data_IF_844568877480
#
_entry.id   IF_844568877480
#
_cell.length_a   1.000
_cell.length_b   1.000
_cell.length_c   1.000
_cell.angle_alpha   90.00
_cell.angle_beta   90.00
_cell.angle_gamma   90.00
#
_symmetry.space_group_name_H-M   'P 1'
#
loop_
_entity.id
_entity.type
_entity.pdbx_description
1 polymer ?
#
# COMPACT_ATOMS: atom_id res chain seq x y z
N UNK A 1 -11.85 21.89 -4.58
CA UNK A 1 -11.64 20.60 -5.93
C UNK A 1 -12.46 21.19 -7.17
N UNK A 2 -11.28 21.44 -8.36
CA UNK A 2 -12.27 21.79 -9.35
C UNK A 2 -12.22 20.48 -10.58
N UNK A 3 -13.63 20.13 -11.03
CA UNK A 3 -13.60 18.79 -11.73
C UNK A 3 -13.76 19.72 -12.76
N UNK A 4 -12.97 19.47 -13.67
CA UNK A 4 -12.88 19.13 -15.36
C UNK A 4 -13.53 18.20 -15.93
N UNK A 5 -14.71 18.04 -16.33
CA UNK A 5 -15.58 17.10 -17.24
C UNK A 5 -14.56 17.57 -18.23
N UNK A 6 -14.29 16.34 -18.99
CA UNK A 6 -14.14 16.34 -20.92
C UNK A 6 -15.12 15.55 -20.85
N UNK A 7 -16.03 15.89 -21.31
CA UNK A 7 -17.44 15.29 -22.11
C UNK A 7 -16.23 15.04 -23.68
N UNK A 8 -16.05 13.66 -24.20
CA UNK A 8 -15.94 13.71 -25.25
C UNK A 8 -17.19 11.92 -25.77
N UNK A 9 -18.07 12.66 -26.14
CA UNK A 9 -18.38 11.20 -26.76
C UNK A 9 -18.04 11.14 -28.25
N UNK A 10 -17.14 9.77 -28.50
CA UNK A 10 -17.05 9.76 -29.85
C UNK A 10 -16.96 8.18 -29.94
N UNK A 11 -18.45 8.09 -30.25
CA UNK A 11 -18.62 6.63 -30.90
C UNK A 11 -18.12 6.48 -32.20
N UNK A 12 -17.15 5.84 -32.47
CA UNK A 12 -16.23 5.32 -33.72
C UNK A 12 -16.29 3.54 -34.36
N UNK A 13 -17.99 3.86 -34.87
CA UNK A 13 -18.43 2.55 -35.05
C UNK A 13 -18.00 2.65 -36.66
N UNK A 14 -16.77 2.10 -37.08
CA UNK A 14 -16.45 2.04 -38.37
C UNK A 14 -17.26 0.68 -39.36
N UNK A 15 -18.50 1.51 -40.11
CA UNK A 15 -19.28 0.72 -40.70
C UNK A 15 -18.99 0.87 -41.76
N UNK A 16 -17.90 -0.18 -42.56
CA UNK A 16 -18.02 -0.67 -44.15
C UNK A 16 -18.82 -1.10 -45.15
N UNK A 17 -19.88 -0.11 -45.72
CA UNK A 17 -20.99 -0.37 -46.56
C UNK A 17 -19.49 -0.70 -47.84
N UNK A 18 -19.79 -2.10 -47.98
CA UNK A 18 -19.03 -2.35 -49.46
C UNK A 18 -20.87 -2.78 -50.41
N UNK A 19 -21.17 -1.85 -51.18
CA UNK A 19 -21.70 -2.30 -51.98
C UNK A 19 -21.14 -3.14 -53.36
N UNK A 20 -20.88 -4.20 -53.42
CA UNK A 20 -20.69 -4.57 -55.00
C UNK A 20 -20.49 -6.03 -54.62
N UNK A 21 -20.92 -6.74 -55.46
CA UNK A 21 -21.34 -8.64 -55.72
C UNK A 21 -20.02 -8.88 -55.68
N UNK A 22 -19.50 -9.43 -54.66
CA UNK A 22 -18.34 -10.36 -54.68
C UNK A 22 -19.24 -11.78 -54.56
N UNK A 23 -18.40 -12.31 -56.10
CA UNK A 23 -18.43 -14.45 -56.58
C UNK A 23 -17.78 -15.14 -54.65
N UNK A 24 -17.98 -16.23 -54.64
CA UNK A 24 -17.25 -17.28 -53.60
C UNK A 24 -15.62 -17.23 -53.92
N UNK A 25 -15.03 -16.96 -54.89
CA UNK A 25 -13.12 -17.20 -54.83
C UNK A 25 -12.76 -16.10 -53.73
N UNK A 26 -13.52 -14.85 -53.59
CA UNK A 26 -12.96 -13.48 -53.23
C UNK A 26 -13.56 -13.62 -51.31
N UNK A 27 -13.95 -14.06 -51.38
CA UNK A 27 -14.41 -14.66 -49.36
C UNK A 27 -13.58 -15.37 -48.66
N UNK A 28 -13.04 -16.09 -49.74
CA UNK A 28 -11.68 -16.88 -48.81
C UNK A 28 -10.38 -16.52 -48.56
N UNK A 29 -10.10 -15.21 -49.84
CA UNK A 29 -8.91 -14.25 -49.33
C UNK A 29 -9.00 -13.30 -48.50
N UNK A 30 -9.81 -12.92 -48.21
CA UNK A 30 -10.31 -11.98 -46.86
C UNK A 30 -10.44 -12.61 -45.75
N UNK A 31 -10.88 -13.42 -45.30
CA UNK A 31 -11.00 -14.17 -44.26
C UNK A 31 -8.96 -14.28 -43.77
N UNK A 32 -8.17 -14.77 -44.66
CA UNK A 32 -6.99 -14.89 -44.58
C UNK A 32 -6.04 -13.48 -44.18
N UNK A 33 -7.04 -12.43 -44.79
CA UNK A 33 -6.26 -10.91 -44.60
C UNK A 33 -6.75 -10.40 -42.72
N UNK A 34 -7.95 -11.19 -42.92
CA UNK A 34 -8.36 -10.82 -41.39
C UNK A 34 -7.51 -11.38 -39.97
N UNK A 35 -7.35 -12.62 -40.39
CA UNK A 35 -6.53 -13.28 -39.51
C UNK A 35 -5.53 -13.37 -38.97
N UNK A 36 -4.19 -12.75 -40.63
CA UNK A 36 -2.98 -12.20 -40.56
C UNK A 36 -2.60 -10.86 -40.13
N UNK A 37 -4.26 -10.16 -40.07
CA UNK A 37 -3.67 -8.57 -39.73
C UNK A 37 -3.82 -8.10 -38.18
N UNK A 38 -4.05 -9.12 -37.19
CA UNK A 38 -4.32 -9.04 -36.12
C UNK A 38 -2.49 -9.47 -35.30
N UNK A 39 -2.06 -10.19 -35.95
CA UNK A 39 -0.68 -10.84 -35.52
C UNK A 39 0.64 -9.35 -36.41
N UNK A 40 0.54 -9.00 -37.17
CA UNK A 40 1.24 -7.91 -37.26
C UNK A 40 1.36 -6.66 -36.69
N UNK A 41 -0.16 -6.14 -36.32
CA UNK A 41 -0.22 -4.49 -35.63
C UNK A 41 0.02 -4.87 -34.39
N UNK A 42 0.55 -6.41 -33.96
CA UNK A 42 1.59 -6.32 -32.23
C UNK A 42 3.00 -6.24 -32.59
N UNK A 43 3.68 -6.15 -33.69
CA UNK A 43 5.16 -6.25 -33.95
C UNK A 43 5.49 -5.35 -34.72
N UNK A 44 4.68 -4.27 -35.56
CA UNK A 44 4.91 -3.17 -35.86
C UNK A 44 4.88 -1.77 -35.72
N UNK A 45 4.57 -1.70 -33.82
CA UNK A 45 4.42 -0.83 -33.17
C UNK A 45 5.66 -0.59 -32.13
N UNK A 46 6.51 -1.58 -32.11
CA UNK A 46 7.97 -1.73 -31.95
C UNK A 46 9.06 -1.12 -32.52
N UNK A 47 8.62 0.04 -33.53
CA UNK A 47 10.17 0.73 -34.14
C UNK A 47 9.59 1.92 -33.94
N UNK A 48 9.21 2.52 -32.78
CA UNK A 48 9.80 3.89 -32.99
C UNK A 48 10.90 3.84 -32.09
N UNK A 49 12.48 3.94 -32.77
CA UNK A 49 13.52 4.64 -32.63
C UNK A 49 13.27 5.57 -31.45
N UNK A 50 12.70 5.42 -30.17
CA UNK A 50 13.06 6.28 -28.96
C UNK A 50 14.41 6.57 -28.90
N UNK A 51 15.32 7.27 -28.63
CA UNK A 51 16.20 7.57 -28.45
C UNK A 51 16.24 7.32 -27.14
N UNK A 52 17.26 6.35 -26.91
CA UNK A 52 17.33 6.37 -25.32
C UNK A 52 18.38 6.91 -25.37
N UNK A 53 18.77 7.72 -24.18
CA UNK A 53 19.93 8.74 -24.05
C UNK A 53 20.73 7.79 -23.43
N UNK A 54 22.41 7.68 -23.58
CA UNK A 54 22.74 6.84 -22.52
C UNK A 54 22.78 7.68 -21.34
N UNK A 55 21.80 6.45 -20.31
CA UNK A 55 21.55 7.09 -18.85
C UNK A 55 22.13 6.99 -17.72
N UNK A 56 23.12 6.86 -18.02
CA UNK A 56 24.89 6.96 -16.95
C UNK A 56 24.93 8.48 -16.85
N UNK A 57 24.54 9.14 -18.10
CA UNK A 57 25.13 10.61 -17.55
C UNK A 57 23.53 11.70 -17.32
N UNK A 58 22.19 10.98 -16.79
CA UNK A 58 21.30 11.43 -16.32
C UNK A 58 21.24 11.26 -14.62
N UNK A 59 21.59 12.58 -14.40
CA UNK A 59 21.05 12.37 -12.10
C UNK A 59 19.56 12.37 -11.95
N UNK A 60 19.99 10.87 -10.93
CA UNK A 60 18.42 10.83 -10.74
C UNK A 60 18.11 12.18 -9.65
N UNK A 61 16.50 12.52 -9.62
CA UNK A 61 15.97 13.29 -9.33
C UNK A 61 15.24 13.05 -8.30
N UNK A 62 14.66 13.90 -7.32
CA UNK A 62 14.36 13.49 -5.89
C UNK A 62 13.15 13.10 -5.78
N UNK A 63 12.62 12.65 -6.95
CA UNK A 63 11.55 11.19 -6.45
C UNK A 63 11.89 10.12 -6.64
N UNK A 64 13.13 9.87 -7.30
CA UNK A 64 13.88 8.94 -7.80
C UNK A 64 14.68 8.38 -6.37
N UNK A 65 15.50 9.74 -5.61
CA UNK A 65 15.93 9.42 -4.65
C UNK A 65 15.15 8.96 -3.48
N UNK A 66 14.13 9.90 -3.54
CA UNK A 66 13.19 9.29 -2.25
C UNK A 66 12.27 8.35 -2.32
N UNK A 67 12.34 7.45 -3.07
CA UNK A 67 11.30 6.46 -4.08
C UNK A 67 12.64 5.29 -2.96
N UNK A 68 13.84 5.32 -3.77
CA UNK A 68 14.88 4.34 -3.76
C UNK A 68 14.99 4.27 -1.98
N UNK A 69 15.15 5.52 -1.72
CA UNK A 69 15.76 5.08 -0.32
C UNK A 69 14.25 5.19 0.57
N UNK A 70 13.22 5.25 0.50
CA UNK A 70 12.20 4.47 1.28
C UNK A 70 11.96 3.46 1.17
N UNK A 71 12.04 2.82 0.06
CA UNK A 71 12.06 1.46 -0.20
C UNK A 71 12.90 0.78 0.32
N UNK A 72 14.24 1.55 0.71
CA UNK A 72 15.76 0.54 0.89
C UNK A 72 15.63 0.61 2.36
N UNK A 73 14.34 1.67 3.54
CA UNK A 73 14.16 1.58 4.75
C UNK A 73 13.20 0.42 5.19
N UNK A 74 12.24 0.41 4.17
CA UNK A 74 11.20 -0.20 4.32
C UNK A 74 11.50 -1.79 3.74
N UNK A 75 12.18 -2.16 2.99
CA UNK A 75 12.80 -3.47 3.02
C UNK A 75 13.80 -3.94 3.99
N UNK A 76 14.90 -2.96 4.53
CA UNK A 76 15.39 -3.83 5.36
C UNK A 76 15.17 -3.74 6.76
N UNK A 77 13.60 -3.12 7.46
CA UNK A 77 12.95 -3.32 8.55
C UNK A 77 11.92 -4.89 8.14
N UNK A 78 11.24 -5.25 6.67
CA UNK A 78 10.50 -5.97 7.09
C UNK A 78 11.76 -7.39 7.29
N UNK A 79 12.79 -7.22 6.47
CA UNK A 79 13.73 -8.27 6.26
C UNK A 79 13.91 -9.17 8.09
N UNK A 80 13.93 -7.76 8.49
CA UNK A 80 14.15 -8.44 10.17
C UNK A 80 13.34 -9.05 11.22
N UNK A 81 12.05 -8.24 9.88
CA UNK A 81 10.41 -8.66 10.68
C UNK A 81 10.71 -10.25 9.97
N UNK A 82 10.67 -10.87 8.86
CA UNK A 82 10.68 -11.66 8.48
C UNK A 82 11.46 -12.92 9.01
N UNK A 83 12.87 -12.48 9.26
CA UNK A 83 13.51 -13.30 10.05
C UNK A 83 12.86 -13.72 10.93
N UNK A 84 12.19 -13.08 11.69
CA UNK A 84 11.69 -13.73 13.13
C UNK A 84 10.64 -14.39 12.98
N UNK A 85 9.62 -14.58 11.80
CA UNK A 85 8.43 -14.97 11.68
C UNK A 85 8.84 -16.67 11.21
N UNK A 86 9.58 -16.47 10.01
CA UNK A 86 10.24 -17.98 9.64
C UNK A 86 10.82 -18.71 10.78
N UNK A 87 11.73 -18.46 11.74
CA UNK A 87 12.05 -18.67 13.14
C UNK A 87 10.97 -19.34 13.48
N UNK A 88 9.77 -18.94 13.41
CA UNK A 88 8.50 -19.31 14.90
C UNK A 88 7.28 -20.16 13.84
N UNK A 89 7.62 -19.79 12.50
CA UNK A 89 6.17 -20.21 12.40
C UNK A 89 6.08 -21.76 11.70
N UNK A 90 5.28 -21.97 11.99
CA UNK A 90 4.30 -23.98 11.97
C UNK A 90 4.08 -24.08 11.09
N UNK A 91 3.28 -23.41 10.49
CA UNK A 91 2.21 -23.79 8.88
C UNK A 91 3.34 -23.43 7.64
N UNK A 92 3.78 -24.89 7.15
CA UNK A 92 4.31 -24.57 6.02
C UNK A 92 3.90 -23.54 4.75
N UNK A 93 2.52 -23.28 4.64
CA UNK A 93 2.27 -22.48 3.44
C UNK A 93 2.44 -21.09 4.03
N UNK A 94 2.61 -20.95 5.20
CA UNK A 94 2.31 -19.41 5.66
C UNK A 94 4.08 -19.79 5.46
N UNK A 95 5.46 -20.46 6.29
CA UNK A 95 6.47 -20.49 6.18
C UNK A 95 6.68 -20.18 4.00
N UNK A 96 6.56 -20.90 3.16
CA UNK A 96 6.52 -20.77 1.91
C UNK A 96 6.03 -19.00 1.30
N UNK A 97 5.18 -18.86 1.93
CA UNK A 97 4.64 -17.01 1.44
C UNK A 97 5.81 -16.19 2.33
N UNK A 98 5.92 -16.02 3.46
CA UNK A 98 7.26 -15.69 4.86
C UNK A 98 8.69 -15.85 3.63
N UNK A 99 8.97 -16.85 3.17
CA UNK A 99 9.98 -17.23 2.39
C UNK A 99 10.35 -16.39 1.35
N UNK A 100 9.03 -16.51 0.39
CA UNK A 100 9.06 -15.40 -0.75
C UNK A 100 8.97 -14.17 -0.42
N UNK A 101 8.52 -13.57 0.33
CA UNK A 101 8.71 -12.11 0.23
C UNK A 101 9.97 -12.01 0.70
N UNK A 102 10.66 -12.47 1.72
CA UNK A 102 11.99 -12.51 2.02
C UNK A 102 13.24 -12.46 1.23
N UNK A 103 12.86 -13.69 0.29
CA UNK A 103 13.45 -13.14 -1.43
C UNK A 103 13.46 -11.78 -1.98
N UNK A 104 12.44 -11.31 -1.93
CA UNK A 104 12.16 -10.29 -2.65
C UNK A 104 12.25 -9.08 -2.08
N UNK A 105 12.87 -8.80 -0.88
CA UNK A 105 13.03 -7.59 0.00
C UNK A 105 14.68 -7.66 -0.20
N UNK A 106 15.15 -9.14 0.17
CA UNK A 106 16.84 -9.12 -0.02
C UNK A 106 17.27 -8.61 -1.84
N UNK A 107 16.41 -8.94 -2.64
CA UNK A 107 16.78 -8.73 -4.10
C UNK A 107 16.43 -7.17 -4.15
N UNK A 108 14.86 -6.83 -3.71
CA UNK A 108 15.50 -4.82 -3.39
C UNK A 108 16.58 -4.51 -3.04
N UNK A 109 16.64 -5.24 -1.94
CA UNK A 109 18.12 -4.25 -1.38
C UNK A 109 19.58 -4.16 -1.88
N UNK A 110 19.69 -5.11 -2.80
CA UNK A 110 20.78 -5.52 -3.37
C UNK A 110 20.55 -4.62 -4.90
N UNK A 111 19.35 -4.62 -5.14
CA UNK A 111 19.32 -3.64 -6.99
C UNK A 111 19.29 -2.39 -6.39
N UNK A 112 19.02 -2.32 -5.05
CA UNK A 112 19.40 -0.18 -4.49
C UNK A 112 20.24 -0.14 -4.54
N UNK A 113 20.76 -0.42 -3.67
CA UNK A 113 22.52 -0.70 -3.56
C UNK A 113 23.45 -0.42 -4.35
N UNK A 114 23.08 -1.26 -5.71
CA UNK A 114 23.23 -0.79 -6.85
C UNK A 114 23.06 0.10 -7.22
N UNK A 115 22.23 0.81 -7.38
CA UNK A 115 22.01 1.96 -8.00
C UNK A 115 22.61 2.82 -7.28
N UNK A 116 22.49 3.34 -6.19
CA UNK A 116 22.86 3.86 -4.85
C UNK A 116 24.79 4.24 -5.41
N UNK A 117 25.38 3.02 -5.43
CA UNK A 117 26.64 3.16 -5.80
C UNK A 117 26.82 3.55 -6.90
N UNK A 118 26.30 3.52 -8.05
CA UNK A 118 26.40 3.97 -9.34
C UNK A 118 26.07 5.04 -9.17
N UNK A 119 25.16 5.85 -8.48
CA UNK A 119 25.51 7.35 -8.14
C UNK A 119 25.99 8.06 -7.33
N UNK A 120 27.01 7.48 -7.06
CA UNK A 120 27.80 7.88 -5.83
C UNK A 120 26.97 8.64 -4.40
N UNK A 121 25.92 7.93 -4.28
CA UNK A 121 24.91 8.29 -3.15
C UNK A 121 25.27 7.48 -1.69
N UNK A 122 25.33 8.12 -0.82
CA UNK A 122 25.11 7.46 0.82
C UNK A 122 24.17 5.75 0.71
N UNK A 123 24.64 4.77 0.82
CA UNK A 123 23.33 3.86 1.35
C UNK A 123 22.90 4.10 2.21
N UNK A 124 21.50 4.15 2.70
CA UNK A 124 21.11 3.93 3.74
C UNK A 124 21.87 2.48 5.18
N UNK A 125 21.84 3.37 6.09
CA UNK A 125 21.99 1.82 7.58
C UNK A 125 21.03 1.11 7.57
N UNK A 126 19.92 1.49 7.40
CA UNK A 126 18.66 0.87 7.77
C UNK A 126 18.63 -0.47 8.71
N UNK A 127 18.03 -1.02 8.75
CA UNK A 127 18.15 -2.24 9.62
C UNK A 127 18.52 -3.64 9.53
N UNK A 128 19.07 -3.76 10.58
CA UNK A 128 20.50 -5.13 10.68
C UNK A 128 19.78 -5.92 11.69
N UNK A 129 20.92 -7.29 11.37
CA UNK A 129 20.37 -8.10 12.12
C UNK A 129 20.90 -8.22 13.99
N UNK A 130 21.17 -7.00 14.30
CA UNK A 130 21.17 -6.20 15.27
C UNK A 130 19.83 -5.49 15.79
N UNK A 131 18.53 -5.56 14.77
CA UNK A 131 18.02 -5.00 15.31
C UNK A 131 16.29 -6.22 15.35
N UNK A 132 16.96 -7.13 15.09
CA UNK A 132 16.31 -8.68 15.20
C UNK A 132 16.65 -9.87 16.53
N UNK A 133 15.76 -10.30 17.09
CA UNK A 133 16.30 -11.98 18.02
C UNK A 133 16.08 -12.43 17.19
N UNK A 134 16.39 -13.55 15.94
CA UNK A 134 15.60 -14.45 15.81
C UNK A 134 15.04 -15.75 17.01
N UNK A 135 15.85 -15.75 18.12
CA UNK A 135 15.44 -16.91 18.95
C UNK A 135 14.49 -16.34 19.96
N UNK A 136 14.03 -15.48 19.82
CA UNK A 136 13.19 -15.03 20.97
C UNK A 136 11.95 -16.22 20.74
N UNK A 137 10.93 -16.02 21.88
CA UNK A 137 9.63 -16.76 21.16
C UNK A 137 8.68 -15.90 20.71
N UNK A 138 7.89 -16.38 19.75
CA UNK A 138 6.92 -15.51 19.00
C UNK A 138 6.49 -14.67 19.41
N UNK A 139 6.09 -13.83 18.75
CA UNK A 139 5.19 -12.48 19.63
C UNK A 139 3.70 -12.43 18.62
N UNK A 140 3.65 -12.71 17.56
CA UNK A 140 2.51 -13.11 16.79
C UNK A 140 2.27 -14.27 16.38
N UNK A 141 0.93 -14.79 15.96
CA UNK A 141 0.70 -16.02 15.39
C UNK A 141 0.93 -16.02 13.99
N UNK A 142 0.79 -17.35 13.67
CA UNK A 142 1.02 -17.60 11.99
C UNK A 142 -0.68 -16.88 11.27
N UNK A 143 -1.44 -16.94 11.59
CA UNK A 143 -2.47 -16.35 11.11
C UNK A 143 -2.49 -14.87 10.82
N UNK A 144 -1.57 -13.86 12.25
CA UNK A 144 -1.12 -12.77 11.72
C UNK A 144 -0.56 -12.53 10.44
N UNK A 145 1.07 -13.74 10.51
CA UNK A 145 2.11 -13.23 9.64
C UNK A 145 1.34 -13.01 8.32
N UNK A 146 0.23 -14.01 7.71
CA UNK A 146 -0.27 -14.44 6.88
C UNK A 146 -1.01 -12.86 6.28
N UNK A 147 -1.83 -12.21 7.63
CA UNK A 147 -2.35 -10.68 7.48
C UNK A 147 -1.46 -10.00 7.16
N UNK A 148 -0.48 -9.99 8.07
CA UNK A 148 0.82 -8.77 7.53
C UNK A 148 1.13 -8.68 6.47
N UNK A 149 1.45 -9.82 5.97
CA UNK A 149 2.05 -10.24 4.10
C UNK A 149 0.87 -9.84 3.65
N UNK A 150 -0.46 -9.86 3.67
CA UNK A 150 -1.44 -9.36 2.79
C UNK A 150 -1.75 -7.64 2.47
N UNK A 151 -1.31 -7.12 4.19
CA UNK A 151 -0.96 -5.86 4.35
C UNK A 151 -0.16 -5.24 4.05
N UNK A 152 0.83 -6.02 3.78
CA UNK A 152 2.35 -4.80 3.36
C UNK A 152 2.26 -4.79 1.98
N UNK A 153 2.03 -6.03 1.57
CA UNK A 153 1.67 -6.13 0.12
C UNK A 153 0.86 -4.85 -0.82
N UNK A 154 -0.36 -4.87 0.52
CA UNK A 154 -1.34 -3.67 -0.21
C UNK A 154 -0.44 -2.14 -0.16
N UNK A 155 -0.02 -2.00 0.99
CA UNK A 155 0.78 -1.18 1.30
C UNK A 155 1.83 -0.33 0.17
N UNK A 156 2.68 -1.50 -0.10
CA UNK A 156 3.89 -1.30 -1.29
C UNK A 156 3.65 -1.74 -2.54
N UNK A 157 2.43 -2.34 -2.97
CA UNK A 157 1.46 -1.76 -4.41
C UNK A 157 0.95 -0.06 -4.44
N UNK A 158 0.41 0.29 -3.56
CA UNK A 158 0.11 1.84 -3.50
C UNK A 158 1.33 2.54 -3.79
N UNK A 159 2.54 2.43 -2.77
CA UNK A 159 3.67 3.24 -2.38
C UNK A 159 4.29 3.35 -4.18
N UNK A 160 4.34 1.92 -4.41
CA UNK A 160 5.28 1.81 -5.25
C UNK A 160 4.89 2.39 -7.25
N UNK A 161 3.40 2.74 -7.05
CA UNK A 161 2.47 2.93 -7.76
C UNK A 161 2.48 4.69 -8.16
N UNK A 162 2.54 5.31 -6.65
CA UNK A 162 2.53 6.36 -6.44
C UNK A 162 4.47 6.97 -6.95
N UNK A 163 5.16 6.15 -6.71
CA UNK A 163 6.54 6.58 -6.64
C UNK A 163 7.02 6.39 -8.29
N UNK A 164 6.14 5.59 -9.06
CA UNK A 164 6.63 5.30 -10.69
C UNK A 164 6.27 6.55 -11.66
N UNK A 165 4.70 6.96 -11.10
CA UNK A 165 4.18 7.73 -11.58
C UNK A 165 5.12 9.68 -12.03
N UNK A 166 5.89 9.58 -11.11
CA UNK A 166 7.17 10.41 -10.81
C UNK A 166 8.79 10.21 -10.84
N UNK A 167 8.70 9.03 -11.84
CA UNK A 167 10.24 8.87 -12.57
C UNK A 167 10.38 9.20 -13.81
N UNK A 168 11.17 9.75 -13.87
CA UNK A 168 12.02 10.00 -14.83
C UNK A 168 12.84 9.29 -15.82
N UNK A 169 13.48 8.79 -15.27
CA UNK A 169 14.48 7.52 -15.72
C UNK A 169 13.86 6.50 -16.25
N UNK A 170 14.29 5.51 -16.98
CA UNK A 170 13.59 4.49 -17.82
C UNK A 170 13.90 3.54 -16.72
N UNK A 171 14.75 2.99 -16.50
CA UNK A 171 15.26 2.12 -15.42
C UNK A 171 15.29 2.06 -14.55
N UNK A 172 14.48 3.15 -14.08
CA UNK A 172 14.14 2.93 -12.46
C UNK A 172 12.60 2.58 -12.43
N UNK A 173 12.16 2.98 -13.39
CA UNK A 173 10.54 2.91 -14.04
C UNK A 173 11.08 1.64 -14.11
N UNK A 174 11.37 0.52 -15.20
CA UNK A 174 11.80 -0.95 -15.24
C UNK A 174 11.82 -1.46 -13.64
N UNK A 175 12.47 -0.73 -12.94
CA UNK A 175 12.43 -1.28 -11.43
C UNK A 175 11.28 -1.30 -10.45
N UNK A 176 10.11 -0.16 -10.20
CA UNK A 176 9.27 0.31 -9.30
C UNK A 176 8.49 -0.67 -10.28
N UNK A 177 7.99 -0.73 -11.69
CA UNK A 177 7.00 -1.54 -12.46
C UNK A 177 7.81 -2.91 -12.06
N UNK A 178 9.03 -3.31 -12.18
CA UNK A 178 9.13 -4.80 -11.66
C UNK A 178 8.32 -5.20 -10.43
N UNK A 179 8.90 -3.76 -9.10
CA UNK A 179 8.42 -3.68 -7.44
C UNK A 179 6.63 -4.40 -7.37
N UNK A 180 6.05 -3.21 -8.51
CA UNK A 180 4.59 -3.50 -8.32
C UNK A 180 4.12 -5.06 -8.94
N UNK A 181 4.63 -5.25 -9.91
CA UNK A 181 4.09 -6.86 -10.66
C UNK A 181 4.22 -7.70 -9.36
N UNK A 182 5.35 -7.75 -8.50
CA UNK A 182 6.18 -8.10 -7.31
C UNK A 182 4.87 -8.34 -6.73
N UNK A 183 4.19 -7.43 -5.99
CA UNK A 183 3.41 -6.98 -4.95
C UNK A 183 2.30 -7.49 -5.39
N UNK A 184 1.84 -7.01 -6.72
CA UNK A 184 0.51 -8.03 -7.40
C UNK A 184 0.81 -9.41 -6.94
N UNK A 185 1.78 -10.07 -7.59
CA UNK A 185 1.57 -11.35 -7.52
C UNK A 185 1.80 -11.96 -5.66
N UNK A 186 2.38 -10.97 -4.46
CA UNK A 186 2.51 -11.37 -3.54
C UNK A 186 1.35 -11.80 -2.73
N UNK A 187 0.51 -9.98 -2.98
CA UNK A 187 -0.98 -10.12 -2.23
C UNK A 187 -1.96 -11.14 -3.23
N UNK A 188 -2.08 -11.74 -4.48
CA UNK A 188 -2.69 -12.76 -4.40
C UNK A 188 -2.18 -13.82 -4.61
N UNK A 189 -1.12 -14.18 -3.95
CA UNK A 189 -0.66 -15.50 -2.95
C UNK A 189 -0.90 -15.65 -1.97
N UNK A 190 -1.13 -14.21 -1.32
CA UNK A 190 -1.49 -14.10 0.19
C UNK A 190 -3.16 -14.91 0.59
N UNK A 191 -3.70 -13.86 -0.35
CA UNK A 191 -5.40 -13.59 -0.56
C UNK A 191 -5.87 -15.37 -0.49
N UNK A 192 -5.13 -15.60 -1.28
CA UNK A 192 -5.37 -17.02 -1.89
C UNK A 192 -5.51 -18.16 -0.78
N UNK A 193 -4.57 -17.65 -0.09
CA UNK A 193 -3.83 -18.77 1.30
C UNK A 193 -4.78 -18.22 2.07
N UNK A 194 -4.72 -17.33 2.71
CA UNK A 194 -6.05 -16.79 3.86
C UNK A 194 -6.76 -17.69 3.17
N UNK A 195 -7.73 -17.16 2.12
CA UNK A 195 -8.72 -17.86 1.78
C UNK A 195 -9.20 -19.30 1.88
N UNK A 196 -7.84 -20.02 1.43
CA UNK A 196 -7.87 -21.69 1.63
C UNK A 196 -7.71 -21.96 3.35
N UNK A 197 -7.43 -21.50 4.14
CA UNK A 197 -7.63 -21.22 5.35
C UNK A 197 -8.19 -21.06 5.75
N UNK A 198 -9.55 -20.33 5.53
CA UNK A 198 -10.49 -19.98 5.92
C UNK A 198 -10.70 -18.54 6.79
N UNK A 199 -9.32 -17.78 6.81
CA UNK A 199 -8.89 -16.48 7.65
C UNK A 199 -8.82 -15.32 7.20
N UNK A 200 -9.40 -15.48 5.53
CA UNK A 200 -9.63 -14.36 4.68
C UNK A 200 -10.84 -13.76 5.33
N UNK A 201 -10.87 -12.13 5.89
CA UNK A 201 -11.80 -11.63 6.15
C UNK A 201 -12.28 -10.88 4.77
N UNK A 202 -14.02 -11.06 4.45
CA UNK A 202 -13.96 -10.66 3.06
C UNK A 202 -14.88 -8.99 3.03
N UNK A 203 -14.86 -8.49 2.41
CA UNK A 203 -15.67 -7.02 2.13
C UNK A 203 -17.60 -7.68 2.16
N UNK A 204 -18.27 -6.67 3.04
CA UNK A 204 -19.53 -6.96 3.22
C UNK A 204 -20.40 -7.38 2.13
N UNK A 205 -21.36 -7.83 1.81
CA UNK A 205 -22.00 -8.58 0.76
C UNK A 205 -23.44 -7.24 1.37
N UNK A 206 -24.04 -6.65 -0.15
CA UNK A 206 -24.87 -5.52 0.28
C UNK A 206 -25.82 -6.05 -1.48
N UNK A 207 -26.77 -5.68 -1.47
CA UNK A 207 -27.95 -5.62 -2.77
C UNK A 207 -27.71 -3.86 -2.87
N UNK A 208 -28.23 -3.96 -4.35
CA UNK A 208 -27.64 -2.50 -5.12
C UNK A 208 -28.87 -2.34 -6.21
N UNK A 209 -29.28 -0.98 -6.42
CA UNK A 209 -30.16 -0.85 -7.40
C UNK A 209 -29.91 -1.84 -8.62
N UNK A 210 -31.06 -1.74 -9.39
CA UNK A 210 -30.90 -2.91 -10.58
C UNK A 210 -30.86 -2.30 -12.03
N UNK A 211 -31.40 -0.89 -11.77
CA UNK A 211 -31.47 0.30 -12.50
C UNK A 211 -30.61 1.61 -12.09
N UNK A 212 -30.27 2.27 -13.41
CA UNK A 212 -29.61 3.74 -13.36
C UNK A 212 -30.17 4.83 -12.50
N UNK A 213 -29.68 4.73 -11.35
CA UNK A 213 -30.19 6.58 -10.89
C UNK A 213 -29.33 7.91 -11.03
N UNK A 214 -30.01 8.78 -11.39
CA UNK A 214 -29.73 9.93 -11.42
C UNK A 214 -29.44 10.80 -10.42
N UNK A 215 -28.86 11.75 -9.55
CA UNK A 215 -28.85 12.64 -8.40
C UNK A 215 -29.56 13.85 -8.59
N UNK A 216 -30.27 13.63 -8.10
CA UNK A 216 -31.20 14.85 -8.22
C UNK A 216 -31.30 16.07 -7.27
N UNK A 217 -30.68 16.22 -6.54
CA UNK A 217 -30.62 17.08 -5.37
C UNK A 217 -29.32 17.21 -5.23
N UNK A 218 -29.16 18.82 -4.29
CA UNK A 218 -27.37 18.29 -3.37
C UNK A 218 -27.73 17.83 -1.78
N UNK A 219 -29.06 17.59 -1.64
CA UNK A 219 -29.08 16.31 -0.62
C UNK A 219 -27.96 15.64 -0.59
N UNK A 220 -27.67 15.10 -1.56
CA UNK A 220 -27.16 13.64 -1.72
C UNK A 220 -25.67 13.76 -1.25
N UNK A 221 -24.80 15.07 -1.23
CA UNK A 221 -23.55 15.69 -1.19
C UNK A 221 -24.05 15.81 0.62
N UNK A 222 -24.23 17.22 0.46
CA UNK A 222 -23.98 18.27 1.36
C UNK A 222 -24.91 17.74 3.33
N UNK A 223 -25.90 16.67 3.08
CA UNK A 223 -26.51 16.20 4.31
C UNK A 223 -27.77 17.46 4.63
N UNK A 224 -28.33 18.40 4.28
CA UNK A 224 -28.45 19.60 3.46
C UNK A 224 -30.09 19.24 5.00
N UNK A 225 -30.70 17.86 4.64
CA UNK A 225 -31.49 17.60 5.57
C UNK A 225 -31.63 16.29 6.61
N UNK A 226 -31.14 16.21 8.02
CA UNK A 226 -31.31 15.03 8.86
C UNK A 226 -31.02 14.09 8.45
N UNK A 227 -31.86 13.82 7.12
CA UNK A 227 -31.38 12.45 6.93
C UNK A 227 -30.67 12.29 5.63
N UNK A 228 -29.66 11.23 6.39
CA UNK A 228 -28.28 10.55 5.40
C UNK A 228 -28.92 9.88 4.45
N UNK A 229 -28.40 10.09 2.98
CA UNK A 229 -28.76 8.82 2.37
C UNK A 229 -27.59 7.23 2.88
N UNK A 230 -28.20 6.22 2.21
CA UNK A 230 -27.53 5.07 2.40
C UNK A 230 -25.62 5.23 1.85
N UNK A 231 -25.04 4.56 2.38
CA UNK A 231 -23.74 4.72 1.68
C UNK A 231 -23.53 3.73 0.50
N UNK A 232 -22.89 4.73 -0.31
CA UNK A 232 -21.91 4.43 -1.58
C UNK A 232 -21.65 2.40 -1.52
N UNK A 233 -21.15 1.97 -2.42
CA UNK A 233 -20.82 0.59 -2.52
C UNK A 233 -19.09 0.71 -1.94
N UNK A 234 -18.70 1.89 -3.14
CA UNK A 234 -17.53 2.35 -2.91
C UNK A 234 -16.52 2.92 -1.21
N UNK A 235 -17.67 3.50 -0.38
CA UNK A 235 -17.58 3.92 0.85
C UNK A 235 -17.83 2.84 1.80
N UNK A 236 -18.69 1.83 1.35
CA UNK A 236 -18.45 0.74 2.21
C UNK A 236 -17.02 -0.17 2.11
N UNK A 237 -16.72 -0.13 0.85
CA UNK A 237 -15.32 -0.68 0.55
C UNK A 237 -14.25 0.07 1.19
N UNK A 238 -14.34 1.34 1.49
CA UNK A 238 -13.32 2.12 2.19
C UNK A 238 -12.96 1.80 3.62
N UNK A 239 -14.68 1.99 3.97
CA UNK A 239 -14.57 1.78 5.67
C UNK A 239 -13.79 0.43 5.80
N UNK A 240 -14.34 -0.35 5.20
CA UNK A 240 -14.09 -2.11 5.18
C UNK A 240 -12.05 -1.91 5.49
N UNK A 241 -11.56 -1.71 4.31
CA UNK A 241 -10.24 -1.89 4.01
C UNK A 241 -9.36 -0.57 5.13
N UNK A 242 -10.38 -0.04 5.61
CA UNK A 242 -9.58 0.73 6.67
C UNK A 242 -9.70 0.01 7.90
N UNK A 243 -10.69 -0.45 8.53
CA UNK A 243 -11.04 -1.67 9.88
C UNK A 243 -9.93 -2.28 9.48
N UNK A 244 -10.12 -3.40 8.18
CA UNK A 244 -9.03 -4.31 8.42
C UNK A 244 -7.78 -3.95 8.19
N UNK A 245 -7.02 -2.40 7.85
CA UNK A 245 -6.08 -2.20 7.74
C UNK A 245 -5.37 -1.96 9.41
N UNK A 246 -6.57 -1.24 10.29
CA UNK A 246 -6.05 -0.80 11.22
C UNK A 246 -6.31 -2.00 12.82
N UNK A 247 -7.54 -3.30 12.02
CA UNK A 247 -7.05 -4.15 13.31
C UNK A 247 -5.28 -4.82 13.15
N UNK A 248 -4.76 -4.81 11.85
CA UNK A 248 -3.14 -5.14 11.82
C UNK A 248 -2.28 -3.98 12.68
N UNK A 249 -2.81 -2.61 12.62
CA UNK A 249 -1.99 -1.75 13.54
C UNK A 249 -2.35 -2.15 15.22
N UNK A 250 -3.48 -2.00 15.50
CA UNK A 250 -3.70 -2.32 16.94
C UNK A 250 -3.16 -3.94 17.76
N UNK A 251 -2.95 -5.10 16.91
CA UNK A 251 -2.15 -6.12 17.10
C UNK A 251 -0.98 -5.88 16.99
N UNK A 252 0.00 -5.02 16.00
CA UNK A 252 1.46 -4.56 16.11
C UNK A 252 1.13 -3.91 17.68
N UNK A 253 0.60 -2.75 17.84
CA UNK A 253 0.65 -1.87 19.02
C UNK A 253 0.62 -2.81 20.01
N UNK A 254 -0.47 -3.51 20.47
CA UNK A 254 -0.40 -4.58 21.20
C UNK A 254 0.99 -5.05 21.68
N UNK A 255 0.98 -5.74 20.60
CA UNK A 255 2.80 -6.66 20.56
C UNK A 255 3.59 -5.65 21.44
N UNK A 256 4.34 -4.81 20.69
CA UNK A 256 5.16 -3.35 20.78
C UNK A 256 5.15 -3.06 22.19
N UNK A 257 3.62 -2.91 22.52
CA UNK A 257 3.44 -2.56 24.48
C UNK A 257 4.02 -3.61 25.52
N UNK A 258 3.76 -4.47 24.76
CA UNK A 258 3.51 -5.77 25.46
C UNK A 258 4.92 -6.00 25.99
N UNK A 259 6.21 -5.98 24.57
CA UNK A 259 7.69 -6.22 25.23
C UNK A 259 8.29 -5.37 25.23
N UNK A 260 8.54 -3.70 24.50
CA UNK A 260 9.09 -2.86 24.73
C UNK A 260 10.06 -2.82 26.02
N UNK A 261 11.28 -2.33 26.07
CA UNK A 261 11.86 -2.49 27.16
C UNK A 261 11.79 -1.11 28.08
N UNK A 262 11.79 0.00 27.05
CA UNK A 262 11.54 0.90 27.40
C UNK A 262 9.91 1.52 27.69
N UNK A 263 9.35 2.07 29.46
CA UNK A 263 8.15 2.33 29.82
C UNK A 263 7.85 3.75 28.63
N UNK A 264 8.69 4.69 28.40
CA UNK A 264 8.18 6.11 27.78
C UNK A 264 7.55 5.18 26.01
N UNK A 265 8.26 4.29 25.81
CA UNK A 265 7.98 3.79 24.13
C UNK A 265 6.85 2.43 24.36
N UNK A 266 7.09 1.80 26.01
CA UNK A 266 5.82 1.27 25.83
C UNK A 266 4.58 1.71 25.99
N UNK A 267 4.67 3.09 26.67
CA UNK A 267 3.54 3.58 27.17
C UNK A 267 2.77 4.24 25.65
N UNK A 268 4.10 4.96 24.66
CA UNK A 268 3.70 5.27 23.54
C UNK A 268 2.65 4.46 22.42
N UNK A 269 3.06 2.76 22.73
CA UNK A 269 2.55 1.74 21.81
C UNK A 269 1.48 1.80 22.53
N UNK A 270 0.92 1.69 23.81
CA UNK A 270 -0.30 1.39 24.06
C UNK A 270 -1.16 2.61 23.81
N UNK A 271 -0.61 4.06 23.87
CA UNK A 271 -1.57 4.73 23.21
C UNK A 271 -1.93 4.67 21.76
N UNK A 272 -1.05 3.59 21.01
CA UNK A 272 -1.11 3.72 19.83
C UNK A 272 -2.59 2.47 19.11
N UNK A 273 -2.28 1.67 20.26
CA UNK A 273 -3.22 0.59 20.74
C UNK A 273 -4.51 1.24 20.82
N UNK A 274 -4.62 2.18 21.81
CA UNK A 274 -5.61 3.07 22.12
C UNK A 274 -6.43 3.67 21.05
N UNK A 275 -5.92 4.00 20.13
CA UNK A 275 -6.03 5.12 18.92
C UNK A 275 -7.02 4.07 18.12
N UNK A 276 -5.95 2.81 17.30
CA UNK A 276 -6.34 2.04 16.54
C UNK A 276 -8.03 1.62 17.15
N UNK A 277 -7.97 1.26 18.72
CA UNK A 277 -9.13 0.82 19.11
C UNK A 277 -10.28 1.75 18.52
N UNK A 278 -10.56 3.19 19.31
CA UNK A 278 -10.95 4.11 18.65
C UNK A 278 -11.40 4.55 17.26
N UNK A 279 -10.29 4.31 16.79
CA UNK A 279 -10.71 4.12 14.64
C UNK A 279 -11.44 2.94 14.42
N UNK A 280 -11.50 1.88 14.59
CA UNK A 280 -12.43 0.87 14.51
C UNK A 280 -13.65 0.56 14.58
N UNK A 281 -13.22 1.35 16.63
CA UNK A 281 -14.87 1.74 17.33
C UNK A 281 -15.64 3.02 15.98
N UNK A 282 -15.02 3.86 15.39
CA UNK A 282 -15.76 4.98 14.86
C UNK A 282 -16.01 4.19 13.48
N UNK A 283 -15.16 3.54 13.06
CA UNK A 283 -15.31 3.16 11.39
C UNK A 283 -16.78 1.83 11.54
N UNK A 284 -17.09 1.38 12.65
CA UNK A 284 -17.62 0.00 12.54
C UNK A 284 -19.08 0.34 13.20
N UNK A 285 -19.30 1.73 14.03
CA UNK A 285 -20.53 2.48 13.76
C UNK A 285 -21.08 2.72 12.55
N UNK A 286 -20.27 3.34 11.57
CA UNK A 286 -21.27 3.79 10.19
C UNK A 286 -21.76 2.70 9.89
N UNK A 287 -21.38 1.16 9.76
CA UNK A 287 -21.99 -0.20 9.38
C UNK A 287 -22.93 -0.12 10.07
N UNK A 288 -22.78 -0.37 11.11
CA UNK A 288 -23.79 -1.06 12.14
C UNK A 288 -25.03 0.31 11.84
N UNK A 289 -24.28 1.65 12.17
CA UNK A 289 -26.00 2.73 11.66
C UNK A 289 -26.86 1.80 10.38
N UNK A 290 -26.37 1.61 9.87
CA UNK A 290 -27.08 0.75 8.17
C UNK A 290 -26.99 -0.50 8.32
N UNK A 291 -27.34 -1.19 9.47
CA UNK A 291 -26.95 -2.75 9.01
C UNK A 291 -26.37 -3.72 8.52
N UNK A 292 -24.85 -2.81 7.94
CA UNK A 292 -24.23 -3.34 7.34
C UNK A 292 -23.04 -4.16 7.79
N UNK A 293 -23.36 -5.69 7.78
CA UNK A 293 -22.06 -6.24 8.85
C UNK A 293 -20.93 -6.17 8.89
N UNK A 294 -19.95 -6.04 9.94
CA UNK A 294 -18.93 -5.61 10.51
C UNK A 294 -17.07 -6.61 10.39
N UNK A 295 -16.16 -6.31 9.61
CA UNK A 295 -15.54 -7.60 9.53
C UNK A 295 -14.69 -7.90 11.02
N UNK A 296 -14.46 -8.95 11.20
CA UNK A 296 -14.54 -9.56 12.63
C UNK A 296 -12.94 -10.55 12.46
N UNK A 297 -11.92 -10.33 13.02
CA UNK A 297 -11.07 -11.77 13.05
C UNK A 297 -11.82 -12.96 14.26
N UNK A 298 -10.72 -14.41 13.70
CA UNK A 298 -11.15 -15.27 14.40
C UNK A 298 -10.20 -15.21 15.97
N UNK A 299 -9.71 -14.65 15.98
CA UNK A 299 -8.23 -14.75 16.88
C UNK A 299 -7.62 -13.38 17.16
N UNK A 300 -6.45 -12.80 18.54
CA UNK A 300 -6.21 -11.88 18.98
C UNK A 300 -5.30 -11.58 18.33
N UNK A 301 -4.26 -12.44 17.50
CA UNK A 301 -3.10 -12.33 16.76
C UNK A 301 -1.68 -12.46 17.80
N UNK A 302 -1.87 -11.75 18.84
CA UNK A 302 -0.41 -11.34 19.87
C UNK A 302 -0.85 -12.63 20.70
N UNK A 303 0.40 -12.88 20.82
CA UNK A 303 0.30 -14.32 22.22
C UNK A 303 1.07 -13.82 23.05
N UNK A 304 1.50 -14.47 24.32
CA UNK A 304 1.88 -14.28 25.67
C UNK A 304 3.38 -13.65 25.83
N UNK A 305 4.23 -13.96 24.93
CA UNK A 305 5.51 -13.68 24.38
C UNK A 305 5.93 -11.73 25.65
N UNK A 306 6.37 -11.95 26.38
CA UNK A 306 7.03 -10.76 27.36
C UNK A 306 8.52 -10.39 26.37
N UNK A 307 9.52 -10.87 25.56
CA UNK A 307 10.45 -11.03 25.44
C UNK A 307 10.42 -10.50 23.57
N UNK A 308 11.34 -9.50 23.84
CA UNK A 308 11.07 -8.66 22.35
C UNK A 308 11.93 -8.73 21.53
N UNK A 309 11.25 -9.99 20.30
CA UNK A 309 11.90 -10.21 19.27
C UNK A 309 12.60 -8.87 18.12
N UNK A 310 12.21 -7.46 18.82
CA UNK A 310 12.30 -6.11 17.89
C UNK A 310 13.41 -5.10 18.42
N UNK A 311 14.24 -4.62 17.76
CA UNK A 311 14.60 -3.60 18.79
C UNK A 311 13.53 -2.46 18.69
N UNK A 312 13.82 -1.35 19.29
CA UNK A 312 13.31 -0.04 20.21
C UNK A 312 13.06 0.58 18.81
N UNK A 313 14.39 0.63 18.10
CA UNK A 313 13.91 1.79 16.86
C UNK A 313 13.29 0.85 15.71
N UNK A 314 13.28 -0.28 15.54
CA UNK A 314 12.73 -1.26 14.55
C UNK A 314 11.04 -1.06 15.17
N UNK A 315 10.61 -1.13 16.19
CA UNK A 315 9.24 -1.19 16.55
C UNK A 315 8.68 0.52 16.34
N UNK A 316 9.41 1.08 16.40
CA UNK A 316 9.31 2.57 16.62
C UNK A 316 8.94 3.29 14.89
N UNK A 317 9.75 2.85 14.34
CA UNK A 317 10.24 3.45 12.55
C UNK A 317 8.84 2.28 12.18
N UNK A 318 8.49 1.06 12.64
CA UNK A 318 7.31 0.07 12.04
C UNK A 318 6.31 1.11 12.51
N UNK A 319 6.14 1.27 13.37
CA UNK A 319 4.78 2.80 14.05
C UNK A 319 4.43 3.69 12.94
N UNK A 320 5.93 4.22 12.63
CA UNK A 320 5.66 5.52 11.63
C UNK A 320 4.97 5.10 10.46
N UNK A 321 5.48 4.37 9.71
CA UNK A 321 5.01 3.66 8.35
C UNK A 321 3.55 3.30 8.18
N UNK A 322 3.56 2.33 9.65
CA UNK A 322 1.46 2.48 9.93
C UNK A 322 0.93 3.76 9.63
N UNK A 323 1.30 4.72 10.38
CA UNK A 323 0.61 5.58 10.84
C UNK A 323 0.72 6.53 9.40
N UNK A 324 1.47 6.67 8.92
CA UNK A 324 1.92 7.61 7.14
C UNK A 324 0.89 6.52 6.29
N UNK A 325 0.84 4.89 6.34
CA UNK A 325 0.11 4.40 5.28
C UNK A 325 -1.48 4.76 5.79
N UNK A 326 -1.90 4.85 7.36
CA UNK A 326 -3.20 5.19 7.71
C UNK A 326 -3.50 6.64 7.11
N UNK A 327 -3.08 7.52 7.61
CA UNK A 327 -3.14 8.66 6.81
C UNK A 327 -3.63 8.99 5.18
N UNK A 328 -2.38 7.90 4.56
CA UNK A 328 -2.33 7.75 2.92
C UNK A 328 -4.04 7.17 2.59
N UNK A 329 -4.19 6.08 3.36
CA UNK A 329 -5.53 5.48 3.01
C UNK A 329 -6.70 6.12 3.55
N UNK A 330 -7.08 6.82 4.26
CA UNK A 330 -8.44 8.15 5.02
C UNK A 330 -7.93 8.68 3.88
N UNK A 331 -6.79 10.25 3.19
CA UNK A 331 -6.80 10.68 2.44
C UNK A 331 -7.48 10.04 1.02
N UNK A 332 -7.20 8.98 0.94
CA UNK A 332 -8.27 8.32 -0.64
C UNK A 332 -9.75 8.13 -0.34
N UNK A 333 -9.56 7.96 0.96
CA UNK A 333 -11.60 7.52 1.28
C UNK A 333 -11.94 9.15 1.44
N UNK A 334 -11.52 10.11 1.93
CA UNK A 334 -12.01 10.90 1.81
C UNK A 334 -11.90 11.65 0.28
N UNK A 335 -11.03 11.65 -0.54
CA UNK A 335 -11.23 11.81 -2.17
C UNK A 335 -12.42 11.36 -2.70
N UNK A 336 -12.67 10.20 -1.84
CA UNK A 336 -13.75 9.07 -3.19
C UNK A 336 -14.71 9.18 -2.16
N UNK A 337 -15.34 9.30 -1.01
CA UNK A 337 -16.69 9.53 -0.25
C UNK A 337 -17.49 11.27 -0.97
N UNK A 338 -18.50 10.85 -0.83
CA UNK A 338 -19.58 11.89 -1.58
C UNK A 338 -20.22 12.41 -0.04
N UNK A 339 -20.08 12.27 1.35
CA UNK A 339 -20.76 12.15 2.39
C UNK A 339 -20.04 13.10 3.28
N UNK A 340 -20.34 14.19 3.64
CA UNK A 340 -19.49 15.19 4.70
C UNK A 340 -18.96 14.44 6.02
N UNK A 341 -20.27 13.72 6.31
CA UNK A 341 -20.10 13.22 7.63
C UNK A 341 -19.04 12.11 7.61
N UNK A 342 -18.84 11.72 6.91
CA UNK A 342 -17.67 10.37 6.16
C UNK A 342 -16.36 11.25 6.19
N UNK A 343 -16.17 12.73 5.30
CA UNK A 343 -15.18 13.27 5.12
C UNK A 343 -14.98 13.71 6.24
N UNK A 344 -15.63 14.63 7.46
CA UNK A 344 -15.52 15.02 8.49
C UNK A 344 -14.99 13.98 9.72
N UNK A 345 -15.29 12.87 9.46
CA UNK A 345 -15.21 11.70 10.50
C UNK A 345 -12.81 11.49 10.06
N UNK A 346 -13.17 11.04 8.65
CA UNK A 346 -11.45 10.77 8.47
C UNK A 346 -10.80 12.16 8.26
N UNK A 347 -10.96 13.06 8.63
CA UNK A 347 -10.52 14.38 8.60
C UNK A 347 -9.97 14.32 10.29
N UNK A 348 -10.80 14.25 11.32
CA UNK A 348 -10.39 14.04 12.70
C UNK A 348 -9.63 13.07 12.94
N UNK A 349 -9.75 11.49 12.23
CA UNK A 349 -8.77 10.68 12.50
C UNK A 349 -7.53 11.12 12.38
N UNK A 350 -7.38 11.40 11.00
CA UNK A 350 -5.87 12.08 10.45
C UNK A 350 -5.44 12.91 11.38
N UNK A 351 -5.97 13.70 12.02
CA UNK A 351 -5.72 15.02 13.16
C UNK A 351 -5.17 13.98 14.00
N UNK A 352 -5.79 12.99 14.95
CA UNK A 352 -5.22 12.03 16.05
C UNK A 352 -4.11 11.20 15.34
N UNK A 353 -4.35 10.82 14.32
CA UNK A 353 -3.21 10.04 14.11
C UNK A 353 -1.87 10.71 13.77
N UNK A 354 -1.89 12.20 13.24
CA UNK A 354 -0.84 13.23 12.90
C UNK A 354 -0.51 13.96 14.11
N UNK A 355 -0.92 13.81 15.31
CA UNK A 355 -0.71 13.95 16.65
C UNK A 355 0.55 12.73 17.38
N UNK A 356 -0.14 11.92 17.09
CA UNK A 356 0.52 10.44 17.68
C UNK A 356 1.49 10.03 16.65
N UNK A 357 1.91 10.11 15.40
CA UNK A 357 3.33 10.57 14.80
C UNK A 357 4.13 11.07 14.89
N UNK A 358 3.82 12.30 15.57
CA UNK A 358 4.46 13.56 15.84
C UNK A 358 5.27 13.03 17.28
N UNK A 359 4.64 12.69 18.32
CA UNK A 359 4.95 12.12 19.30
C UNK A 359 6.11 10.53 19.35
N UNK A 360 5.37 10.12 18.37
CA UNK A 360 6.54 8.79 17.73
C UNK A 360 8.35 9.11 17.48
N UNK A 361 7.76 10.65 16.00
CA UNK A 361 9.28 11.63 16.14
C UNK A 361 10.06 12.00 16.70
N UNK A 362 9.33 12.55 17.82
CA UNK A 362 10.10 12.86 18.95
C UNK A 362 11.12 12.30 20.01
N UNK A 363 10.05 10.87 20.28
CA UNK A 363 10.71 9.86 21.06
C UNK A 363 12.14 9.03 20.09
N UNK A 364 11.79 9.22 18.90
CA UNK A 364 13.14 8.38 17.84
C UNK A 364 13.57 9.47 18.02
N UNK A 365 13.66 10.77 17.62
CA UNK A 365 14.94 12.12 17.74
C UNK A 365 15.19 12.07 18.84
N UNK A 366 14.48 11.79 20.10
CA UNK A 366 15.39 12.08 21.66
C UNK A 366 16.49 10.58 21.35
N UNK A 367 16.32 9.90 20.92
CA UNK A 367 16.74 8.59 21.21
C UNK A 367 17.91 8.12 20.00
N UNK A 368 18.02 9.05 19.25
CA UNK A 368 18.81 9.16 17.86
C UNK A 368 18.62 7.93 16.68
N UNK A 369 17.46 7.21 16.77
CA UNK A 369 16.69 6.12 16.03
C UNK A 369 16.29 6.58 14.62
N UNK A 370 16.44 8.09 14.60
CA UNK A 370 15.78 8.66 12.91
C UNK A 370 17.01 8.69 12.19
N UNK A 371 17.18 7.52 10.75
CA UNK A 371 18.52 8.14 9.83
C UNK A 371 17.80 9.25 9.04
N UNK A 372 18.47 10.47 8.86
CA UNK A 372 18.31 11.52 8.50
C UNK A 372 17.89 10.99 6.67
N UNK A 373 16.74 11.14 5.96
CA UNK A 373 16.46 10.98 4.53
C UNK A 373 17.47 12.03 3.76
N UNK A 374 17.98 11.72 2.19
CA UNK A 374 18.45 12.76 1.36
C UNK A 374 17.68 13.99 1.57
N UNK A 375 18.58 15.20 1.50
CA UNK A 375 18.12 16.34 1.59
C UNK A 375 18.44 17.17 0.82
N UNK A 376 17.99 18.24 0.20
CA UNK A 376 18.81 18.97 -0.19
C UNK A 376 19.93 19.98 0.47
N UNK A 377 20.68 20.19 -0.44
CA UNK A 377 22.03 21.26 0.11
C UNK A 377 21.36 22.72 0.52
N UNK A 378 21.49 22.88 1.92
CA UNK A 378 21.55 24.48 2.27
C UNK A 378 22.64 25.19 1.64
N UNK A 379 22.73 25.97 0.37
CA UNK A 379 23.51 26.79 0.49
C UNK A 379 23.69 27.73 1.01
N UNK A 380 23.55 28.44 2.78
CA UNK A 380 23.64 29.38 3.68
C UNK A 380 24.15 28.54 4.68
N UNK A 381 24.29 27.45 4.89
CA UNK A 381 25.01 26.35 5.39
C UNK A 381 26.70 26.23 4.81
N UNK A 382 25.87 26.74 3.59
CA UNK A 382 27.99 26.20 2.92
C UNK A 382 28.71 27.35 2.82
N UNK A 383 28.17 28.96 2.94
CA UNK A 383 28.56 30.15 3.29
C UNK A 383 29.49 29.68 4.72
N UNK A 384 30.94 29.45 4.52
CA UNK A 384 31.77 29.62 5.63
C UNK A 384 32.01 31.59 5.72
N UNK A 385 31.24 31.80 7.45
CA UNK A 385 31.38 32.80 7.72
C UNK A 385 32.50 33.17 8.77
#
# INVERSE_FOLDING_TARGET
MVYLLFNSQFENKVTFKINTTLNENTMCSLHKVLIFGEANLYNTLNQEVIFMPDLKNIKLVSSEISGLWDSYMSDSLVICVLKQFLNNVEDNDIQTLLQHTLNLSIQHISIITDIFNQEGLPIPQGFTDKDVNINSPRLFSDTFYAAYISFIARVGMHDYTLTLNQIARSDIRKYFSKCITEYIGLYNKAAELRLSKGIFIRAPHIEVPKEVQFVGNQSFIFNIFKKKRALLAREITHIFSLISADIIGDALATGFSQVSRDKKISAYFLEGKHLGQEIIAELTSILVDEDIPIPATSESFVTDSTESPFSEKLMLYHALIMTAAGVSSKGAAIAQSMRADLEGMYTKLIAKIMKYTKDGIDIMNDNKFLEQPPQAISHEKLVKI
#
